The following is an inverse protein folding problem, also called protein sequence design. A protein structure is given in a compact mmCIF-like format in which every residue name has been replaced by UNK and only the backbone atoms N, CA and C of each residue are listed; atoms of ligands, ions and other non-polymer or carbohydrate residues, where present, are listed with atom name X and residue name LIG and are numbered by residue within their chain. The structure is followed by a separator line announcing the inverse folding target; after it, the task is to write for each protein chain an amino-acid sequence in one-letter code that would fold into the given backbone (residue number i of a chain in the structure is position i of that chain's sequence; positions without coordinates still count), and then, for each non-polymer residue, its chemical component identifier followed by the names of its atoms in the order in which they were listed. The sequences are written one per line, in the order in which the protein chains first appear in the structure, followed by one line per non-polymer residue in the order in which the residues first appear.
data_IF_883889473238
#
_entry.id   IF_883889473238
#
_cell.length_a   1.000
_cell.length_b   1.000
_cell.length_c   1.000
_cell.angle_alpha   90.00
_cell.angle_beta   90.00
_cell.angle_gamma   90.00
#
_symmetry.space_group_name_H-M   'P 1'
#
loop_
_entity.id
_entity.type
_entity.pdbx_description
1 polymer ?
#
# COMPACT_ATOMS: atom_id res chain seq x y z
N UNK A 1 -47.05 -21.24 -38.20
CA UNK A 1 -45.47 -20.66 -38.08
C UNK A 1 -45.22 -18.38 -37.80
N UNK A 2 -45.36 -18.77 -36.51
CA UNK A 2 -45.31 -17.36 -36.12
C UNK A 2 -43.85 -17.27 -35.22
N UNK A 3 -42.57 -16.78 -35.95
CA UNK A 3 -41.89 -16.19 -35.18
C UNK A 3 -41.54 -14.78 -34.15
N UNK A 4 -41.74 -15.53 -33.03
CA UNK A 4 -41.54 -14.17 -31.45
C UNK A 4 -40.45 -13.55 -31.17
N UNK A 5 -39.73 -12.64 -31.85
CA UNK A 5 -38.40 -12.00 -31.27
C UNK A 5 -38.60 -11.22 -29.84
N UNK A 6 -38.31 -11.58 -29.37
CA UNK A 6 -38.29 -10.43 -27.76
C UNK A 6 -37.00 -9.20 -28.11
N UNK A 7 -36.83 -7.89 -27.83
CA UNK A 7 -35.71 -7.10 -27.85
C UNK A 7 -35.56 -7.23 -26.07
N UNK A 8 -34.13 -7.22 -25.83
CA UNK A 8 -33.88 -6.61 -24.43
C UNK A 8 -32.62 -7.33 -24.22
N UNK A 9 -31.11 -7.03 -24.46
CA UNK A 9 -30.70 -5.85 -23.61
C UNK A 9 -29.30 -5.65 -24.30
N UNK A 10 -28.50 -4.39 -23.88
CA UNK A 10 -27.65 -4.05 -24.03
C UNK A 10 -26.68 -4.57 -22.99
N UNK A 11 -25.93 -6.03 -22.86
CA UNK A 11 -25.16 -6.45 -21.99
C UNK A 11 -24.44 -5.51 -21.29
N UNK A 12 -24.85 -4.79 -20.24
CA UNK A 12 -23.98 -4.06 -19.50
C UNK A 12 -22.75 -4.73 -18.76
N UNK A 13 -21.45 -5.04 -19.32
CA UNK A 13 -20.53 -5.08 -18.82
C UNK A 13 -20.45 -4.58 -17.07
N UNK A 14 -20.26 -5.19 -16.03
CA UNK A 14 -20.01 -4.72 -14.90
C UNK A 14 -18.47 -4.40 -15.06
N UNK A 15 -18.34 -3.25 -15.43
CA UNK A 15 -17.33 -2.36 -15.13
C UNK A 15 -16.84 -2.56 -13.64
N UNK A 16 -16.45 -3.56 -13.29
CA UNK A 16 -15.60 -3.16 -11.99
C UNK A 16 -14.47 -2.79 -11.62
N UNK A 17 -14.63 -1.50 -11.64
CA UNK A 17 -13.59 -0.53 -11.45
C UNK A 17 -13.09 -0.91 -10.11
N UNK A 18 -12.24 -1.68 -10.00
CA UNK A 18 -11.32 -2.23 -9.37
C UNK A 18 -10.43 -0.99 -8.76
N UNK A 19 -10.79 -0.56 -7.67
CA UNK A 19 -9.77 0.65 -7.16
C UNK A 19 -8.41 0.39 -7.22
N UNK A 20 -7.82 1.15 -8.05
CA UNK A 20 -6.27 0.99 -8.50
C UNK A 20 -5.38 0.27 -7.50
N UNK A 21 -5.07 -1.13 -7.39
CA UNK A 21 -4.46 -2.06 -6.76
C UNK A 21 -3.15 -1.44 -6.32
N UNK A 22 -2.67 -0.82 -7.14
CA UNK A 22 -1.12 -0.22 -7.32
C UNK A 22 -1.23 1.44 -6.38
N UNK A 23 -2.18 1.87 -6.42
CA UNK A 23 -2.03 3.54 -5.26
C UNK A 23 -1.83 2.55 -4.48
N UNK A 24 -2.64 2.30 -3.86
CA UNK A 24 -2.52 0.63 -2.23
C UNK A 24 -1.23 0.03 -2.21
N UNK A 25 -0.34 -0.24 -3.59
CA UNK A 25 0.42 -0.74 -3.27
C UNK A 25 1.69 -0.09 -2.52
N UNK A 26 1.93 1.23 -3.42
CA UNK A 26 2.58 2.18 -3.15
C UNK A 26 2.62 2.82 -1.64
N UNK A 27 1.35 3.69 -1.46
CA UNK A 27 1.21 3.44 0.03
C UNK A 27 1.60 2.56 1.30
N UNK A 28 1.18 1.24 0.66
CA UNK A 28 1.83 0.02 1.70
C UNK A 28 3.31 -0.16 2.06
N UNK A 29 3.99 0.35 1.14
CA UNK A 29 5.34 -0.30 0.85
C UNK A 29 6.12 0.97 1.31
N UNK A 30 5.50 2.22 1.16
CA UNK A 30 6.02 3.45 1.94
C UNK A 30 5.71 3.39 3.16
N UNK A 31 4.58 2.60 3.74
CA UNK A 31 4.65 2.41 5.36
C UNK A 31 5.41 1.73 5.84
N UNK A 32 5.63 0.43 5.36
CA UNK A 32 6.27 -0.66 5.80
C UNK A 32 8.04 -0.28 6.06
N UNK A 33 7.98 0.20 4.91
CA UNK A 33 9.74 1.17 4.85
C UNK A 33 10.22 1.87 6.32
N UNK A 34 8.69 3.12 6.25
CA UNK A 34 8.62 3.64 7.43
C UNK A 34 9.03 2.85 8.93
N UNK A 35 7.94 1.58 9.14
CA UNK A 35 8.23 0.77 10.04
C UNK A 35 9.68 0.04 9.93
N UNK A 36 10.28 -0.60 9.26
CA UNK A 36 11.22 -1.17 9.09
C UNK A 36 13.02 -0.20 10.04
N UNK A 37 12.28 1.15 8.90
CA UNK A 37 13.01 2.40 9.90
C UNK A 37 13.13 3.00 10.85
N UNK A 38 11.94 2.61 11.82
CA UNK A 38 11.24 3.07 12.82
C UNK A 38 12.44 1.27 13.91
N UNK A 39 12.23 0.80 13.16
CA UNK A 39 12.45 -0.85 14.05
C UNK A 39 13.64 -0.69 14.06
N UNK A 40 15.00 -0.02 12.79
CA UNK A 40 16.10 0.14 12.53
C UNK A 40 16.61 1.28 14.26
N UNK A 41 15.87 2.16 14.03
CA UNK A 41 16.09 3.40 14.94
C UNK A 41 15.91 2.84 16.60
N UNK A 42 14.96 2.36 16.79
CA UNK A 42 14.46 1.24 18.05
C UNK A 42 15.70 0.36 18.44
N UNK A 43 16.32 -0.11 17.31
CA UNK A 43 17.43 -0.95 17.74
C UNK A 43 18.68 -0.74 17.57
N UNK A 44 19.15 0.99 17.65
CA UNK A 44 20.11 1.46 17.57
C UNK A 44 21.12 1.32 16.28
N UNK A 45 20.51 0.61 15.33
CA UNK A 45 20.79 0.75 13.69
C UNK A 45 21.12 1.47 13.00
N UNK A 46 21.93 2.63 13.16
CA UNK A 46 21.19 3.78 12.76
C UNK A 46 21.75 3.90 11.49
N UNK A 47 22.76 3.26 11.00
CA UNK A 47 23.49 3.25 9.95
C UNK A 47 22.97 2.92 8.57
N UNK A 48 22.01 1.52 9.26
CA UNK A 48 21.09 0.83 8.32
C UNK A 48 19.91 1.69 8.07
N UNK A 49 19.41 2.53 9.58
CA UNK A 49 17.77 3.12 9.06
C UNK A 49 18.29 4.39 7.88
N UNK A 50 19.59 4.94 8.36
CA UNK A 50 20.10 6.17 7.24
C UNK A 50 20.20 5.37 5.59
N UNK A 51 20.62 4.44 5.38
CA UNK A 51 20.77 3.84 3.98
C UNK A 51 19.45 3.57 3.34
N UNK A 52 18.51 2.85 4.44
CA UNK A 52 17.05 3.05 4.05
C UNK A 52 16.65 4.00 3.52
N UNK A 53 16.53 4.77 4.56
CA UNK A 53 15.51 6.32 4.33
C UNK A 53 15.96 6.82 2.79
N UNK A 54 17.61 6.90 2.52
CA UNK A 54 18.24 7.46 1.01
C UNK A 54 17.90 6.07 0.04
N UNK A 55 17.57 4.96 0.39
CA UNK A 55 17.31 4.32 -1.27
C UNK A 55 15.61 4.53 -1.12
N UNK A 56 14.95 4.34 -0.19
CA UNK A 56 13.42 4.24 -0.43
C UNK A 56 13.05 5.50 -0.12
N UNK A 57 13.64 6.50 -0.54
CA UNK A 57 12.57 7.98 -0.32
C UNK A 57 11.68 7.92 0.73
N UNK A 58 12.00 7.66 1.55
CA UNK A 58 10.98 7.99 3.00
C UNK A 58 11.71 9.31 4.02
N UNK A 59 10.90 10.09 3.80
CA UNK A 59 11.13 11.11 4.93
C UNK A 59 11.42 10.68 5.90
N UNK A 60 12.81 11.25 6.83
CA UNK A 60 13.28 11.08 7.77
C UNK A 60 12.26 11.33 9.22
N UNK A 61 11.55 11.92 9.25
CA UNK A 61 10.73 12.89 9.98
C UNK A 61 9.25 12.36 9.93
N UNK A 62 9.08 11.17 9.09
CA UNK A 62 8.16 10.49 8.85
C UNK A 62 7.81 9.07 10.35
N UNK A 63 7.11 9.56 11.30
CA UNK A 63 6.77 8.71 12.08
C UNK A 63 5.30 7.73 11.57
N UNK A 64 5.72 5.97 12.07
CA UNK A 64 4.22 5.43 12.06
C UNK A 64 3.30 6.01 12.79
N UNK A 65 2.09 5.95 11.99
CA UNK A 65 0.61 6.40 12.83
C UNK A 65 0.48 5.16 13.33
N UNK A 66 1.21 4.27 13.78
CA UNK A 66 0.62 3.58 15.54
C UNK A 66 2.58 3.15 15.79
N UNK A 67 3.17 3.94 16.77
CA UNK A 67 4.14 4.12 17.71
C UNK A 67 4.29 2.85 18.82
N UNK A 68 4.25 1.89 18.17
CA UNK A 68 4.31 0.51 19.60
C UNK A 68 5.64 0.46 19.97
N UNK A 69 5.73 0.74 21.51
CA UNK A 69 6.71 0.95 22.25
C UNK A 69 8.17 -0.28 21.81
N UNK A 70 7.93 -0.97 21.17
CA UNK A 70 8.83 -2.18 20.92
C UNK A 70 8.80 -2.58 19.01
N UNK A 71 8.36 -1.64 18.13
CA UNK A 71 8.06 -1.56 17.24
C UNK A 71 7.01 -2.64 16.51
N UNK A 72 6.58 -2.10 15.22
CA UNK A 72 5.32 -3.07 14.89
C UNK A 72 5.97 -4.36 14.13
N UNK A 73 7.39 -4.10 13.60
CA UNK A 73 8.03 -5.96 13.24
C UNK A 73 8.90 -5.99 14.93
N UNK A 74 8.24 -7.64 15.23
CA UNK A 74 9.39 -8.17 16.01
C UNK A 74 9.75 -9.38 15.88
#
# INVERSE_FOLDING_TARGET
MATGAPPAQPAQTPTETSPTSASLSWEGERMFNIYIYDYCLKRGFSKTANQLAEESGIPRESQPPIDARQGLLF
#
